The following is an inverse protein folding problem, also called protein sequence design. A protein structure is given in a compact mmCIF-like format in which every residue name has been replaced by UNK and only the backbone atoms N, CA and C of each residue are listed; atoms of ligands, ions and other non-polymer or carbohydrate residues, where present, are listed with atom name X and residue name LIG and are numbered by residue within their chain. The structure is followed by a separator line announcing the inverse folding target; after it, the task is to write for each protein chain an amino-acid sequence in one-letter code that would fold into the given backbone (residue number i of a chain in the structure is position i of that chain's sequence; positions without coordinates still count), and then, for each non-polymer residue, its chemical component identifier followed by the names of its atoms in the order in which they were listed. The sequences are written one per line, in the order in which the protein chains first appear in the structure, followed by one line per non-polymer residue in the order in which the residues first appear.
data_IF_632182630081
#
_entry.id   IF_632182630081
#
_cell.length_a   1.000
_cell.length_b   1.000
_cell.length_c   1.000
_cell.angle_alpha   90.00
_cell.angle_beta   90.00
_cell.angle_gamma   90.00
#
_symmetry.space_group_name_H-M   'P 1'
#
loop_
_entity.id
_entity.type
_entity.pdbx_description
1 polymer ?
#
# COMPACT_ATOMS: atom_id res chain seq x y z
N UNK A 1 1.63 -21.81 -5.11
CA UNK A 1 1.91 -20.24 -4.52
C UNK A 1 0.79 -19.72 -3.43
N UNK A 2 -0.16 -20.77 -2.63
CA UNK A 2 -0.64 -20.36 -1.56
C UNK A 2 0.20 -19.81 -0.76
N UNK A 3 0.34 -18.24 0.24
CA UNK A 3 1.07 -18.16 1.44
C UNK A 3 2.18 -17.27 1.00
N UNK A 4 2.93 -17.10 -0.30
CA UNK A 4 4.27 -16.55 -0.60
C UNK A 4 3.66 -15.13 -0.56
N UNK A 5 2.93 -14.27 -0.10
CA UNK A 5 2.65 -12.86 -0.24
C UNK A 5 2.39 -12.73 1.73
N UNK A 6 2.09 -13.81 2.17
CA UNK A 6 1.79 -13.59 3.69
C UNK A 6 3.34 -14.08 4.09
N UNK A 7 4.12 -15.24 3.39
CA UNK A 7 4.97 -15.13 4.04
C UNK A 7 6.23 -13.83 4.41
N UNK A 8 6.17 -13.09 2.87
CA UNK A 8 6.75 -12.36 2.90
C UNK A 8 6.57 -10.85 3.83
N UNK A 9 5.08 -10.73 3.95
CA UNK A 9 4.76 -9.92 4.63
C UNK A 9 4.69 -9.90 6.61
N UNK A 10 5.27 -11.40 6.72
CA UNK A 10 5.44 -11.02 8.28
C UNK A 10 6.77 -10.63 8.12
N UNK A 11 7.74 -10.58 7.00
CA UNK A 11 8.90 -10.07 6.94
C UNK A 11 9.02 -8.39 7.18
N UNK A 12 8.16 -8.35 6.10
CA UNK A 12 8.01 -6.76 5.14
C UNK A 12 7.63 -5.97 6.89
N UNK A 13 6.31 -6.75 6.96
CA UNK A 13 5.84 -5.98 8.05
C UNK A 13 6.19 -6.12 9.79
N UNK A 14 7.34 -6.40 9.56
CA UNK A 14 8.13 -6.74 11.30
C UNK A 14 8.64 -5.38 11.59
N UNK A 15 8.79 -4.71 10.58
CA UNK A 15 9.05 -3.33 10.69
C UNK A 15 8.02 -2.25 10.66
N UNK A 16 8.47 -1.13 11.79
CA UNK A 16 7.60 -0.33 12.27
C UNK A 16 7.13 0.53 11.01
N UNK A 17 8.36 1.06 10.61
CA UNK A 17 8.07 2.16 9.31
C UNK A 17 7.99 1.91 7.79
N UNK A 18 7.64 0.39 7.77
CA UNK A 18 6.91 -0.03 6.55
C UNK A 18 5.35 -0.67 6.91
N UNK A 19 5.11 -0.54 8.00
CA UNK A 19 3.49 -0.84 8.56
C UNK A 19 3.28 0.96 8.70
N UNK A 20 3.62 1.92 8.98
CA UNK A 20 3.14 3.58 9.06
C UNK A 20 3.11 3.79 7.46
N UNK A 21 3.69 3.20 6.43
CA UNK A 21 3.90 3.85 5.40
C UNK A 21 2.76 3.12 4.34
N UNK A 22 2.83 1.68 4.64
CA UNK A 22 1.26 1.32 4.22
C UNK A 22 -0.17 1.44 5.09
N UNK A 23 -0.08 2.41 5.93
CA UNK A 23 -1.52 2.48 6.55
C UNK A 23 -1.69 3.83 6.04
N UNK A 24 -0.28 4.77 5.55
CA UNK A 24 -0.37 6.22 4.64
C UNK A 24 -1.08 5.99 3.29
N UNK A 25 -0.64 4.60 2.78
CA UNK A 25 -0.96 4.55 1.50
C UNK A 25 -2.50 3.85 1.29
N UNK A 26 -2.52 3.23 2.26
CA UNK A 26 -4.04 2.75 2.29
C UNK A 26 -5.20 3.92 2.25
N UNK A 27 -5.03 4.86 3.27
CA UNK A 27 -5.40 6.05 3.67
C UNK A 27 -5.56 7.14 2.28
N UNK A 28 -4.43 7.28 1.63
CA UNK A 28 -4.59 8.07 0.20
C UNK A 28 -5.26 7.14 -0.31
N UNK A 29 -5.17 5.68 -1.10
CA UNK A 29 -6.23 4.99 -2.00
C UNK A 29 -7.66 5.16 -1.43
N UNK A 30 -8.25 5.09 0.16
CA UNK A 30 -9.72 5.59 0.36
C UNK A 30 -10.17 7.12 -0.12
N UNK A 31 -9.34 7.81 0.42
CA UNK A 31 -9.22 9.20 -0.36
C UNK A 31 -9.86 9.40 -1.85
N UNK A 32 -8.69 9.00 -2.72
CA UNK A 32 -8.79 8.84 -3.95
C UNK A 32 -10.41 8.43 -4.49
N UNK A 33 -10.43 7.02 -3.67
CA UNK A 33 -11.69 6.35 -4.27
C UNK A 33 -13.32 7.17 -3.59
N UNK A 34 -12.75 7.85 -2.96
CA UNK A 34 -14.24 8.87 -2.57
C UNK A 34 -14.31 9.89 -3.06
N UNK A 35 -12.79 10.32 -3.92
CA UNK A 35 -12.92 11.74 -4.60
C UNK A 35 -12.83 11.41 -6.04
N UNK A 36 -13.60 10.00 -6.17
CA UNK A 36 -13.14 9.59 -7.30
C UNK A 36 -12.32 9.84 -8.39
N UNK A 37 -10.88 10.21 -8.19
CA UNK A 37 -9.75 10.86 -8.89
C UNK A 37 -8.96 9.47 -9.30
N UNK A 38 -9.59 8.55 -10.16
CA UNK A 38 -9.20 7.67 -10.65
C UNK A 38 -8.17 7.75 -11.43
N UNK A 39 -7.71 8.79 -12.61
CA UNK A 39 -6.13 9.22 -12.88
C UNK A 39 -4.85 8.69 -11.55
N UNK A 40 -5.17 8.90 -10.33
CA UNK A 40 -4.13 9.20 -9.68
C UNK A 40 -3.69 7.99 -8.89
N UNK A 41 -4.55 7.22 -9.09
CA UNK A 41 -4.76 5.69 -8.61
C UNK A 41 -2.82 4.89 -9.11
N UNK A 42 -2.77 4.90 -10.34
CA UNK A 42 -1.50 4.79 -11.00
C UNK A 42 -0.17 5.40 -9.99
N UNK A 43 -0.34 6.68 -10.20
CA UNK A 43 0.92 7.46 -9.62
C UNK A 43 1.07 6.90 -8.18
N UNK A 44 0.29 6.96 -7.28
CA UNK A 44 0.22 6.33 -5.74
C UNK A 44 0.11 4.69 -5.85
N UNK A 45 0.29 4.36 -6.27
CA UNK A 45 0.61 2.67 -6.58
C UNK A 45 1.93 2.31 -6.75
N UNK A 46 2.07 2.85 -8.07
CA UNK A 46 3.80 3.56 -8.66
C UNK A 46 4.88 4.46 -7.24
N UNK A 47 4.17 4.93 -6.46
CA UNK A 47 5.38 5.68 -5.19
C UNK A 47 5.53 4.17 -4.61
N UNK A 48 4.40 3.98 -3.84
CA UNK A 48 4.49 2.71 -3.14
C UNK A 48 5.16 1.85 -3.13
N UNK A 49 5.07 1.43 -4.53
CA UNK A 49 5.99 -0.11 -4.60
C UNK A 49 7.54 0.57 -5.13
N UNK A 50 7.82 1.43 -5.21
CA UNK A 50 9.34 1.96 -5.53
C UNK A 50 10.33 2.29 -4.11
#
# INVERSE_FOLDING_TARGET
MKGLYTRIGRHYFANPEARSLALGFYHQLAKVCEEKLHEQVYEIVRRYGA
#
